data_IF_731212013033
#
_entry.id   IF_731212013033
#
_cell.length_a   1.000
_cell.length_b   1.000
_cell.length_c   1.000
_cell.angle_alpha   90.00
_cell.angle_beta   90.00
_cell.angle_gamma   90.00
#
_symmetry.space_group_name_H-M   'P 1'
#
loop_
_entity.id
_entity.type
_entity.pdbx_description
1 polymer ?
#
# COMPACT_ATOMS: atom_id res chain seq x y z
N UNK A 1 2.48 -3.56 -18.82
CA UNK A 1 3.08 -4.81 -17.84
C UNK A 1 2.15 -4.94 -16.78
N UNK A 2 0.90 -5.04 -16.69
CA UNK A 2 0.01 -5.57 -15.37
C UNK A 2 0.19 -6.98 -16.20
N UNK A 3 0.87 -8.13 -15.11
CA UNK A 3 0.27 -9.13 -15.27
C UNK A 3 -0.29 -9.77 -13.55
N UNK A 4 -1.00 -10.57 -14.00
CA UNK A 4 -1.09 -11.43 -12.28
C UNK A 4 -0.24 -11.70 -11.56
N UNK A 5 0.19 -11.24 -10.30
CA UNK A 5 1.66 -12.44 -9.76
C UNK A 5 0.65 -13.83 -9.26
N UNK A 6 1.71 -14.79 -9.51
CA UNK A 6 1.02 -16.16 -9.28
C UNK A 6 1.58 -16.29 -7.40
N UNK A 7 0.25 -17.03 -6.17
CA UNK A 7 0.11 -16.83 -5.56
C UNK A 7 1.90 -18.11 -4.60
N UNK A 8 2.27 -17.59 -3.68
CA UNK A 8 3.50 -18.26 -3.12
C UNK A 8 4.92 -18.24 -4.13
N UNK A 9 4.71 -17.69 -5.22
CA UNK A 9 5.99 -17.47 -5.94
C UNK A 9 6.42 -16.10 -6.55
N UNK A 10 6.22 -14.89 -5.32
CA UNK A 10 6.59 -13.51 -5.77
C UNK A 10 8.26 -13.35 -5.78
N UNK A 11 8.53 -14.08 -4.61
CA UNK A 11 10.36 -14.41 -5.08
C UNK A 11 10.78 -15.38 -5.79
N UNK A 12 9.99 -16.16 -6.48
CA UNK A 12 10.30 -17.57 -7.19
C UNK A 12 11.10 -16.65 -8.51
N UNK A 13 12.41 -16.70 -8.95
CA UNK A 13 13.19 -16.60 -10.20
C UNK A 13 13.29 -17.37 -11.03
N UNK A 14 13.13 -18.56 -10.72
CA UNK A 14 13.16 -20.07 -11.69
C UNK A 14 12.41 -19.53 -13.15
N UNK A 15 13.12 -19.40 -13.99
CA UNK A 15 13.22 -18.97 -15.49
C UNK A 15 12.67 -20.39 -16.02
N UNK A 16 13.12 -21.23 -15.61
CA UNK A 16 12.85 -22.77 -16.82
C UNK A 16 11.15 -22.99 -16.43
N UNK A 17 10.84 -24.05 -17.33
CA UNK A 17 9.40 -24.43 -17.39
C UNK A 17 8.84 -24.73 -15.98
N UNK A 18 9.38 -25.23 -15.32
CA UNK A 18 9.50 -25.65 -13.62
C UNK A 18 8.85 -24.37 -12.80
N UNK A 19 9.53 -23.25 -13.28
CA UNK A 19 9.17 -21.88 -12.15
C UNK A 19 8.33 -21.67 -12.09
N UNK A 20 7.64 -21.47 -10.90
CA UNK A 20 6.05 -20.96 -10.48
C UNK A 20 5.71 -19.21 -10.55
N UNK A 21 6.99 -18.73 -10.87
CA UNK A 21 6.53 -17.58 -11.12
C UNK A 21 6.23 -16.91 -12.87
N UNK A 22 4.76 -17.20 -13.19
CA UNK A 22 4.34 -16.75 -14.76
C UNK A 22 5.22 -15.45 -14.96
N UNK A 23 4.10 -15.00 -13.88
CA UNK A 23 4.05 -12.92 -14.10
C UNK A 23 5.69 -12.70 -14.81
N UNK A 24 6.88 -13.06 -14.10
CA UNK A 24 7.88 -13.12 -14.19
C UNK A 24 8.50 -13.49 -15.69
N UNK A 25 8.10 -14.47 -15.79
CA UNK A 25 8.37 -14.69 -17.51
C UNK A 25 8.00 -13.93 -18.63
N UNK A 26 6.42 -13.88 -18.33
CA UNK A 26 6.04 -12.83 -19.44
C UNK A 26 6.81 -11.62 -19.53
N UNK A 27 6.75 -11.06 -18.57
CA UNK A 27 7.24 -9.50 -18.09
C UNK A 27 8.80 -9.83 -18.51
N UNK A 28 9.76 -10.99 -18.61
CA UNK A 28 10.76 -10.95 -19.15
C UNK A 28 10.75 -10.87 -20.25
N UNK A 29 9.83 -11.06 -21.44
CA UNK A 29 9.77 -12.30 -22.75
C UNK A 29 9.27 -10.27 -23.10
N UNK A 30 9.03 -9.37 -22.93
CA UNK A 30 8.29 -8.17 -23.12
C UNK A 30 9.80 -7.45 -22.98
N UNK A 31 10.87 -7.20 -22.40
CA UNK A 31 11.72 -6.86 -22.24
C UNK A 31 13.19 -7.30 -22.40
N UNK A 32 13.19 -8.62 -22.96
CA UNK A 32 14.42 -9.57 -23.40
C UNK A 32 15.86 -8.60 -24.30
N UNK A 33 16.53 -8.74 -24.15
CA UNK A 33 17.43 -8.04 -24.86
C UNK A 33 17.73 -6.62 -25.04
N UNK A 34 16.90 -5.99 -23.71
CA UNK A 34 17.34 -4.95 -23.85
C UNK A 34 15.74 -3.81 -24.52
N UNK A 35 14.95 -4.16 -24.60
CA UNK A 35 13.57 -3.78 -25.39
C UNK A 35 12.83 -3.15 -24.50
N UNK A 36 12.76 -2.01 -25.08
CA UNK A 36 12.34 -0.40 -24.12
C UNK A 36 10.42 -0.80 -24.31
N UNK A 37 9.73 -0.19 -22.99
CA UNK A 37 8.64 -0.82 -23.22
C UNK A 37 8.25 0.68 -22.65
N UNK A 38 6.23 0.88 -22.19
CA UNK A 38 5.77 1.84 -22.41
C UNK A 38 5.13 1.50 -21.19
N UNK A 39 4.79 2.44 -19.89
CA UNK A 39 3.56 2.35 -18.84
C UNK A 39 2.74 3.15 -19.15
N UNK A 40 1.42 3.08 -18.47
CA UNK A 40 0.83 4.14 -18.51
C UNK A 40 -0.28 4.01 -16.92
N UNK A 41 -0.82 5.09 -16.57
CA UNK A 41 -1.22 4.92 -14.79
C UNK A 41 -1.64 6.40 -14.58
N UNK A 42 -2.19 5.89 -13.38
CA UNK A 42 -2.71 7.19 -12.92
C UNK A 42 -1.83 7.62 -11.51
N UNK A 43 -1.40 9.20 -11.53
CA UNK A 43 -0.28 9.20 -10.47
C UNK A 43 -1.14 9.40 -9.08
N UNK A 44 -1.23 8.68 -8.07
CA UNK A 44 -1.91 8.52 -7.28
C UNK A 44 -1.21 9.52 -6.29
N UNK A 45 -1.68 10.79 -5.90
CA UNK A 45 -1.54 12.33 -5.50
C UNK A 45 -2.85 12.08 -4.48
N UNK A 46 -2.19 12.64 -3.27
CA UNK A 46 -3.45 13.28 -1.95
C UNK A 46 -3.98 13.74 -2.73
N UNK A 47 -3.87 15.35 -3.51
CA UNK A 47 -4.82 16.20 -4.38
C UNK A 47 -5.40 15.51 -4.98
N UNK A 48 -5.18 14.70 -6.41
CA UNK A 48 -5.70 13.68 -7.36
C UNK A 48 -6.66 12.93 -6.88
N UNK A 49 -7.00 12.53 -5.36
CA UNK A 49 -7.94 12.05 -5.37
C UNK A 49 -9.84 12.57 -4.44
N UNK A 50 -9.55 14.21 -4.85
CA UNK A 50 -10.76 14.62 -4.67
C UNK A 50 -11.41 15.37 -5.82
N UNK A 51 -12.63 14.86 -6.00
CA UNK A 51 -13.61 15.72 -6.70
C UNK A 51 -13.60 17.02 -7.55
N UNK A 52 -13.07 17.72 -7.12
CA UNK A 52 -13.26 18.97 -7.60
C UNK A 52 -11.93 19.24 -8.41
N UNK A 53 -12.48 20.40 -9.91
CA UNK A 53 -11.33 20.86 -10.47
C UNK A 53 -9.99 21.66 -9.91
N UNK A 54 -9.01 21.63 -10.22
CA UNK A 54 -7.87 23.04 -9.82
C UNK A 54 -8.82 23.91 -10.41
N UNK A 55 -8.38 25.23 -9.99
CA UNK A 55 -8.83 26.51 -10.24
C UNK A 55 -8.20 27.06 -11.11
N UNK A 56 -8.33 27.64 -12.27
CA UNK A 56 -7.69 28.56 -12.93
C UNK A 56 -6.67 29.38 -12.59
N UNK A 57 -5.32 29.28 -12.83
CA UNK A 57 -3.76 30.11 -12.35
C UNK A 57 -3.48 28.91 -11.58
N UNK A 58 -3.97 28.26 -11.34
CA UNK A 58 -3.41 27.11 -9.97
C UNK A 58 -1.92 26.39 -10.86
N UNK A 59 -0.30 26.69 -9.85
CA UNK A 59 0.49 26.31 -10.43
C UNK A 59 1.03 24.90 -9.37
N UNK A 60 1.45 23.97 -10.17
CA UNK A 60 1.54 22.74 -9.43
C UNK A 60 2.89 22.17 -9.60
N UNK A 61 3.67 21.96 -8.56
CA UNK A 61 4.62 21.10 -9.18
C UNK A 61 5.08 20.22 -8.71
N UNK A 62 5.37 19.14 -9.91
CA UNK A 62 5.12 17.14 -9.48
C UNK A 62 7.00 17.06 -9.71
N UNK A 63 7.20 16.79 -8.39
CA UNK A 63 8.80 16.18 -8.23
C UNK A 63 8.57 14.45 -8.13
N UNK A 64 9.17 13.86 -8.93
CA UNK A 64 8.99 12.37 -8.86
C UNK A 64 10.39 12.19 -8.87
N UNK A 65 10.91 10.75 -8.16
CA UNK A 65 11.92 10.22 -7.37
C UNK A 65 12.11 8.76 -7.95
N UNK A 66 12.89 8.30 -8.87
CA UNK A 66 13.25 7.27 -9.13
C UNK A 66 13.83 6.31 -8.23
N UNK A 67 12.68 5.33 -7.80
CA UNK A 67 13.40 4.63 -6.67
C UNK A 67 14.96 3.48 -7.59
N UNK A 68 15.39 2.86 -6.59
CA UNK A 68 16.50 2.07 -6.35
C UNK A 68 16.27 1.06 -7.62
N UNK A 69 16.97 0.37 -8.52
CA UNK A 69 16.76 -0.52 -9.83
C UNK A 69 16.66 -2.17 -8.45
N UNK A 70 17.32 -2.30 -7.66
CA UNK A 70 17.44 -3.39 -6.94
C UNK A 70 15.81 -3.52 -5.92
N UNK A 71 15.44 -2.19 -6.07
CA UNK A 71 13.75 -2.37 -5.52
C UNK A 71 12.20 -1.97 -6.33
N UNK A 72 13.16 -1.99 -7.44
CA UNK A 72 12.35 -1.83 -8.74
C UNK A 72 12.33 -3.31 -9.68
N UNK A 73 13.39 -3.88 -9.88
CA UNK A 73 13.64 -5.12 -10.86
C UNK A 73 13.88 -6.45 -9.63
N UNK A 74 13.50 -7.42 -10.58
CA UNK A 74 13.65 -9.04 -9.68
C UNK A 74 14.29 -9.44 -10.93
N UNK A 75 15.51 -10.09 -10.29
CA UNK A 75 16.39 -10.89 -10.75
C UNK A 75 17.77 -12.02 -10.19
N UNK A 76 17.07 -13.22 -10.77
CA UNK A 76 18.46 -14.15 -10.31
C UNK A 76 19.65 -14.47 -10.08
N UNK A 77 20.22 -13.48 -11.54
CA UNK A 77 21.51 -13.49 -11.75
C UNK A 77 21.85 -12.50 -12.42
N UNK A 78 22.77 -11.50 -12.04
CA UNK A 78 23.12 -9.99 -12.56
C UNK A 78 22.31 -8.86 -11.82
N UNK A 79 22.97 -7.45 -11.91
CA UNK A 79 22.72 -6.45 -11.66
C UNK A 79 22.09 -5.65 -12.93
N UNK A 80 20.79 -5.48 -12.99
CA UNK A 80 19.75 -4.94 -14.48
C UNK A 80 19.87 -3.58 -13.51
N UNK A 81 19.47 -2.14 -14.68
CA UNK A 81 19.58 -0.93 -14.25
C UNK A 81 18.43 -1.03 -15.31
N UNK A 82 17.01 -0.17 -14.66
CA UNK A 82 15.82 0.32 -15.37
C UNK A 82 16.15 2.08 -15.91
N UNK A 83 16.41 1.95 -16.83
CA UNK A 83 16.54 3.30 -17.38
C UNK A 83 15.22 4.09 -18.27
N UNK A 84 15.13 5.03 -17.67
CA UNK A 84 13.83 5.83 -18.04
C UNK A 84 14.34 6.79 -19.90
N UNK A 85 13.73 6.60 -20.71
CA UNK A 85 14.08 7.64 -22.02
C UNK A 85 12.89 8.45 -21.87
N UNK A 86 12.06 8.01 -21.09
CA UNK A 86 10.70 9.61 -21.61
C UNK A 86 9.85 9.52 -20.26
N UNK A 87 9.67 10.79 -19.66
CA UNK A 87 8.25 10.89 -19.03
C UNK A 87 7.37 11.73 -19.54
N UNK A 88 5.98 11.51 -19.71
CA UNK A 88 4.82 12.19 -20.38
C UNK A 88 3.92 12.52 -19.14
N UNK A 89 3.38 13.54 -18.65
CA UNK A 89 2.16 14.33 -17.95
C UNK A 89 1.26 14.43 -18.56
N UNK A 90 0.33 13.36 -18.48
CA UNK A 90 -1.01 14.22 -18.81
C UNK A 90 -2.23 14.66 -17.79
N UNK A 91 -2.63 15.73 -18.57
CA UNK A 91 -3.63 16.65 -17.52
C UNK A 91 -4.70 17.15 -18.50
N UNK A 92 -6.04 16.68 -17.50
CA UNK A 92 -7.30 17.07 -18.30
C UNK A 92 -7.59 18.19 -18.15
N UNK A 93 -7.60 19.28 -19.09
CA UNK A 93 -8.51 20.44 -18.69
C UNK A 93 -9.53 20.74 -18.70
N UNK A 94 -10.38 21.07 -18.19
CA UNK A 94 -11.94 21.83 -18.58
C UNK A 94 -12.42 22.94 -19.42
N UNK A 95 -12.81 23.30 -19.96
CA UNK A 95 -13.07 24.50 -21.09
C UNK A 95 -14.27 24.73 -20.46
N UNK A 96 -14.30 26.24 -20.25
CA UNK A 96 -15.71 26.78 -18.96
C UNK A 96 -15.89 28.09 -19.76
N UNK A 97 -17.23 28.62 -19.78
CA UNK A 97 -17.45 29.48 -20.08
C UNK A 97 -17.06 31.21 -19.27
N UNK A 98 -16.90 31.91 -20.04
CA UNK A 98 -16.15 32.98 -19.87
C UNK A 98 -17.13 33.65 -18.62
N UNK A 99 -18.29 33.51 -19.13
CA UNK A 99 -19.07 34.04 -17.53
C UNK A 99 -18.59 33.46 -16.47
N UNK A 100 -18.55 32.27 -16.47
CA UNK A 100 -18.29 31.35 -14.98
C UNK A 100 -16.43 31.76 -14.77
N UNK A 101 -15.70 32.29 -15.38
CA UNK A 101 -14.46 32.76 -15.10
C UNK A 101 -14.56 33.75 -14.55
N UNK A 102 -15.25 34.73 -14.87
CA UNK A 102 -15.36 35.82 -14.54
C UNK A 102 -16.11 35.89 -13.08
N UNK A 103 -17.33 34.59 -13.12
CA UNK A 103 -17.95 34.62 -11.69
C UNK A 103 -16.89 33.99 -10.73
N UNK A 104 -15.86 32.95 -11.25
CA UNK A 104 -14.62 32.71 -10.11
C UNK A 104 -13.80 34.12 -9.74
N UNK A 105 -13.81 34.82 -10.42
CA UNK A 105 -12.36 36.09 -10.04
C UNK A 105 -12.74 36.87 -9.24
N UNK A 106 -14.60 37.06 -8.99
CA UNK A 106 -15.54 37.84 -8.25
C UNK A 106 -15.23 37.03 -7.16
N UNK A 107 -15.30 35.80 -6.92
CA UNK A 107 -15.61 35.06 -5.79
C UNK A 107 -14.62 34.97 -5.23
N UNK A 108 -13.41 34.65 -5.62
CA UNK A 108 -11.89 35.11 -5.28
C UNK A 108 -11.38 36.23 -4.25
N UNK A 109 -11.98 37.67 -5.06
CA UNK A 109 -12.01 38.66 -4.06
C UNK A 109 -12.73 38.63 -2.82
N UNK A 110 -13.66 37.85 -2.68
CA UNK A 110 -14.58 37.59 -1.42
C UNK A 110 -13.82 36.83 -0.48
N UNK A 111 -13.36 35.87 -0.84
CA UNK A 111 -13.00 34.31 0.18
C UNK A 111 -11.60 33.94 -0.81
N UNK A 112 -11.15 32.70 -0.08
CA UNK A 112 -10.41 31.35 -0.79
C UNK A 112 -11.01 30.48 -1.42
N UNK A 113 -10.51 29.92 -2.38
CA UNK A 113 -10.97 28.57 -2.08
C UNK A 113 -10.49 27.62 -1.19
N UNK A 114 -11.25 26.62 -0.66
CA UNK A 114 -11.16 25.81 0.03
C UNK A 114 -11.02 24.28 -0.72
N UNK A 115 -9.85 23.76 -0.90
CA UNK A 115 -9.88 22.29 -1.41
C UNK A 115 -9.86 21.16 -0.55
N UNK A 116 -10.73 20.25 -0.04
CA UNK A 116 -10.34 19.36 0.43
C UNK A 116 -10.00 17.89 0.38
N UNK A 117 -9.07 17.76 0.52
CA UNK A 117 -8.48 15.53 0.26
C UNK A 117 -8.05 15.30 1.56
N UNK A 118 -7.82 13.70 1.22
CA UNK A 118 -7.69 12.91 2.49
C UNK A 118 -6.07 12.78 2.04
N UNK A 119 -5.35 12.76 2.95
CA UNK A 119 -3.38 12.72 3.27
C UNK A 119 -3.05 11.47 3.15
N UNK A 120 -2.41 10.69 2.63
CA UNK A 120 -1.77 9.92 2.95
C UNK A 120 -0.42 9.73 3.15
N UNK A 121 -0.45 9.15 4.36
CA UNK A 121 1.27 9.02 5.07
C UNK A 121 1.19 7.67 5.02
N UNK A 122 3.04 7.38 5.27
CA UNK A 122 3.43 6.22 5.08
C UNK A 122 4.64 6.31 6.30
N UNK A 123 4.25 4.86 7.58
CA UNK A 123 5.59 5.37 8.70
C UNK A 123 6.06 3.63 8.64
N UNK A 124 7.02 3.77 8.85
CA UNK A 124 7.59 1.90 8.71
C UNK A 124 8.29 2.14 10.28
N UNK A 125 8.02 0.81 10.66
CA UNK A 125 8.56 0.04 11.95
C UNK A 125 9.50 -0.71 11.92
N UNK A 126 10.54 -0.97 12.16
CA UNK A 126 11.52 -2.16 12.13
C UNK A 126 11.04 -2.88 13.17
N UNK A 127 10.95 -4.76 13.16
CA UNK A 127 10.70 -5.36 14.17
C UNK A 127 12.20 -6.18 14.19
N UNK A 128 12.59 -6.58 15.22
CA UNK A 128 13.22 -7.55 15.65
C UNK A 128 13.07 -9.24 15.25
N UNK A 129 13.83 -9.73 14.57
CA UNK A 129 13.79 -11.14 14.59
C UNK A 129 13.52 -11.39 15.61
N UNK A 130 12.59 -12.59 16.12
CA UNK A 130 12.63 -13.82 17.46
C UNK A 130 11.17 -13.06 18.21
N UNK A 131 11.22 -11.94 18.10
CA UNK A 131 9.92 -11.37 19.30
C UNK A 131 8.69 -11.99 19.08
N UNK A 132 7.93 -12.06 20.05
CA UNK A 132 7.21 -13.28 20.21
C UNK A 132 5.62 -12.06 20.49
N UNK A 133 5.79 -11.16 20.77
CA UNK A 133 4.67 -10.20 21.12
C UNK A 133 5.82 -8.76 20.60
N UNK A 134 5.05 -7.48 20.09
CA UNK A 134 5.58 -6.33 20.09
C UNK A 134 4.42 -5.06 19.97
N UNK A 135 4.83 -4.63 20.93
CA UNK A 135 3.92 -3.58 21.24
C UNK A 135 4.44 -2.09 20.24
N UNK A 136 3.91 -1.59 19.42
CA UNK A 136 4.44 -0.15 18.87
C UNK A 136 4.00 1.00 19.55
N UNK A 137 4.21 1.65 20.26
CA UNK A 137 3.58 2.58 21.19
C UNK A 137 3.38 4.10 20.31
N UNK A 138 2.46 4.89 20.41
CA UNK A 138 2.81 6.36 19.76
C UNK A 138 3.16 5.95 18.14
N UNK A 139 2.42 4.65 17.59
CA UNK A 139 2.47 4.40 16.03
C UNK A 139 2.09 5.72 15.04
N UNK A 140 0.60 6.87 15.77
CA UNK A 140 -0.05 7.77 15.79
C UNK A 140 0.49 8.41 16.82
N UNK A 141 0.43 10.24 16.81
CA UNK A 141 0.46 10.74 17.54
C UNK A 141 -0.05 12.12 17.28
N UNK A 142 -1.00 12.64 17.56
CA UNK A 142 -2.06 13.58 16.63
C UNK A 142 -3.35 13.85 16.11
N UNK A 143 -3.20 14.04 15.17
CA UNK A 143 -4.56 13.75 13.87
C UNK A 143 -4.32 12.72 13.46
N UNK A 144 -5.79 11.73 14.23
CA UNK A 144 -5.63 10.47 14.17
C UNK A 144 -6.75 9.86 12.33
N UNK A 145 -5.86 9.14 11.25
CA UNK A 145 -6.58 8.80 10.26
C UNK A 145 -7.69 8.28 10.20
N UNK A 146 -8.56 8.20 9.39
CA UNK A 146 -9.68 7.64 9.40
C UNK A 146 -9.81 6.12 9.04
N UNK A 147 -8.29 5.68 8.17
CA UNK A 147 -8.12 4.38 7.79
C UNK A 147 -6.29 4.41 8.45
N UNK A 148 -6.33 2.87 8.74
CA UNK A 148 -5.13 2.10 8.87
C UNK A 148 -4.69 0.92 7.80
N UNK A 149 -3.56 0.87 7.23
CA UNK A 149 -3.30 0.04 6.45
C UNK A 149 -2.10 -0.59 7.07
N UNK A 150 -2.36 -2.19 8.00
CA UNK A 150 -0.42 -2.52 7.77
C UNK A 150 0.32 -3.65 7.02
N UNK A 151 1.08 -3.31 6.70
CA UNK A 151 1.69 -4.77 5.71
C UNK A 151 3.31 -5.39 6.36
N UNK A 152 3.54 -6.30 6.43
CA UNK A 152 4.46 -6.97 7.02
C UNK A 152 5.57 -7.38 5.85
N UNK A 153 6.87 -6.96 5.52
CA UNK A 153 8.08 -6.82 5.21
C UNK A 153 9.02 -7.49 5.19
N UNK A 154 9.72 -7.76 4.71
CA UNK A 154 10.82 -8.02 4.84
C UNK A 154 12.13 -6.83 4.68
N UNK A 155 12.81 -7.06 5.49
CA UNK A 155 13.99 -5.84 5.78
C UNK A 155 14.80 -5.53 4.59
N UNK A 156 15.31 -6.74 3.54
CA UNK A 156 15.86 -6.97 2.66
C UNK A 156 15.00 -6.57 1.29
N UNK A 157 13.59 -6.94 1.23
CA UNK A 157 13.35 -6.46 0.43
C UNK A 157 12.41 -4.77 0.27
N UNK A 158 12.03 -4.76 1.60
CA UNK A 158 11.78 -3.03 1.90
C UNK A 158 13.23 -2.09 1.27
N UNK A 159 14.21 -2.59 1.66
CA UNK A 159 15.60 -1.70 1.42
C UNK A 159 16.02 -2.16 -0.21
N UNK A 160 15.16 -3.14 -1.38
CA UNK A 160 16.01 -3.25 -2.10
C UNK A 160 16.66 -4.56 -2.12
N UNK A 161 16.58 -5.42 -2.68
CA UNK A 161 17.44 -6.78 -3.42
C UNK A 161 16.28 -7.24 -4.24
N UNK A 162 17.54 -7.98 -5.63
CA UNK A 162 16.88 -7.89 -7.05
C UNK A 162 16.49 -9.58 -6.55
N UNK A 163 16.29 -10.56 -5.38
CA UNK A 163 15.45 -11.33 -4.82
C UNK A 163 14.56 -11.50 -4.43
N UNK A 164 14.33 -10.29 -4.09
CA UNK A 164 13.21 -10.33 -3.49
C UNK A 164 12.16 -9.30 -3.39
N UNK A 165 10.49 -9.65 -3.61
CA UNK A 165 9.80 -8.40 -4.15
C UNK A 165 9.34 -8.01 -2.54
N UNK A 166 9.60 -6.28 -2.91
CA UNK A 166 9.31 -5.38 -1.78
C UNK A 166 7.71 -5.10 -1.52
N UNK A 167 7.29 -5.57 -2.74
CA UNK A 167 5.30 -5.65 -2.83
C UNK A 167 4.49 -6.80 -2.07
N UNK A 168 5.93 -8.37 -1.94
CA UNK A 168 5.34 -9.24 -1.06
C UNK A 168 4.58 -8.84 0.49
N UNK A 169 3.94 -8.67 0.77
CA UNK A 169 3.18 -8.49 2.20
C UNK A 169 2.51 -10.23 2.45
N UNK A 170 3.98 -10.13 4.06
CA UNK A 170 3.72 -12.16 4.10
C UNK A 170 2.97 -11.80 5.21
N UNK A 171 2.71 -12.92 6.03
CA UNK A 171 1.72 -12.73 6.85
C UNK A 171 2.72 -12.99 8.06
N UNK A 172 3.74 -13.56 8.04
CA UNK A 172 4.81 -14.08 8.84
C UNK A 172 4.43 -14.10 10.21
N UNK A 173 3.49 -15.61 10.02
CA UNK A 173 2.75 -16.82 11.20
C UNK A 173 2.18 -15.64 12.54
N UNK A 174 1.67 -14.51 11.94
CA UNK A 174 1.04 -13.26 12.95
C UNK A 174 -0.05 -13.86 13.51
N UNK A 175 -0.47 -14.47 14.99
CA UNK A 175 -1.43 -14.73 15.07
C UNK A 175 -2.49 -13.72 16.30
N UNK A 176 -2.13 -12.37 16.68
CA UNK A 176 -3.09 -11.22 17.20
C UNK A 176 -2.61 -10.04 16.08
N UNK A 177 -3.26 -9.68 16.25
CA UNK A 177 -3.07 -8.12 15.61
C UNK A 177 -4.66 -7.40 16.36
N UNK A 178 -4.22 -5.70 16.91
CA UNK A 178 -5.13 -4.95 17.18
C UNK A 178 -4.65 -3.71 17.25
N UNK A 179 -4.83 -3.15 17.18
CA UNK A 179 -4.73 -1.42 17.32
C UNK A 179 -5.45 -0.29 18.65
N UNK A 180 -5.13 0.31 19.50
CA UNK A 180 -5.27 0.39 20.74
C UNK A 180 -5.33 2.59 20.81
N UNK A 181 -6.41 2.88 20.24
CA UNK A 181 -6.79 4.25 20.25
C UNK A 181 -7.18 4.88 21.47
N UNK A 182 -6.29 5.75 22.45
CA UNK A 182 -6.68 6.62 23.89
C UNK A 182 -6.52 4.99 24.81
N UNK A 183 -5.91 4.11 24.61
CA UNK A 183 -6.06 2.64 25.42
C UNK A 183 -7.24 2.03 25.00
N UNK A 184 -7.68 2.12 23.95
CA UNK A 184 -9.24 1.68 23.97
C UNK A 184 -8.82 0.60 22.59
N UNK A 185 -9.45 -0.73 22.66
CA UNK A 185 -8.73 -1.67 21.74
C UNK A 185 -9.42 -1.47 20.38
N UNK A 186 -8.75 -1.62 19.40
CA UNK A 186 -10.02 -1.31 17.86
C UNK A 186 -9.04 -2.48 17.32
N UNK A 187 -10.00 -3.46 16.19
CA UNK A 187 -11.28 -3.89 16.82
C UNK A 187 -11.65 -4.56 18.93
N UNK A 188 -12.87 -4.53 18.79
CA UNK A 188 -12.64 -4.50 20.36
C UNK A 188 -12.66 -6.33 20.29
N UNK A 189 -13.14 -6.98 19.34
CA UNK A 189 -12.64 -8.13 19.58
C UNK A 189 -11.31 -8.41 18.14
N UNK A 190 -9.59 -8.09 18.99
CA UNK A 190 -8.73 -8.19 18.42
C UNK A 190 -9.22 -9.11 17.23
N UNK A 191 -7.81 -9.58 16.09
CA UNK A 191 -7.86 -10.41 15.11
C UNK A 191 -6.92 -11.45 15.48
N UNK A 192 -7.20 -12.83 15.67
CA UNK A 192 -6.71 -13.82 16.01
C UNK A 192 -6.44 -15.21 14.89
N UNK A 193 -5.79 -14.60 13.77
CA UNK A 193 -5.29 -15.32 12.61
C UNK A 193 -4.98 -16.70 13.13
N UNK A 194 -4.93 -17.63 12.26
CA UNK A 194 -4.12 -19.11 12.18
C UNK A 194 -3.74 -19.42 10.72
N UNK A 195 -2.60 -18.47 10.14
CA UNK A 195 -2.30 -18.84 8.91
C UNK A 195 -2.21 -20.65 8.73
N UNK A 196 -1.78 -21.51 9.74
CA UNK A 196 -1.36 -22.87 9.78
C UNK A 196 -2.43 -23.54 9.74
N UNK A 197 -3.70 -23.30 10.09
CA UNK A 197 -5.08 -23.88 9.96
C UNK A 197 -6.42 -23.04 9.21
N UNK A 198 -4.97 -22.62 8.25
CA UNK A 198 -6.58 -21.71 7.34
C UNK A 198 -7.61 -20.68 8.06
N UNK A 199 -7.53 -20.61 9.03
CA UNK A 199 -8.47 -20.11 9.88
C UNK A 199 -7.75 -18.35 9.79
N UNK A 200 -8.11 -17.85 8.88
CA UNK A 200 -8.16 -16.26 8.73
C UNK A 200 -9.13 -15.42 8.14
N UNK A 201 -10.32 -16.13 7.42
CA UNK A 201 -11.29 -15.29 6.48
C UNK A 201 -12.02 -13.82 7.20
N UNK A 202 -11.86 -13.64 8.16
CA UNK A 202 -11.92 -12.53 8.95
C UNK A 202 -10.92 -11.23 8.77
N UNK A 203 -9.83 -11.55 8.73
CA UNK A 203 -9.11 -10.60 8.32
C UNK A 203 -8.69 -9.87 6.79
N UNK A 204 -9.31 -11.45 5.97
CA UNK A 204 -9.49 -11.22 4.37
C UNK A 204 -10.47 -10.33 4.45
N UNK A 205 -11.92 -10.50 4.79
CA UNK A 205 -12.78 -10.20 4.75
C UNK A 205 -12.56 -8.26 4.98
N UNK A 206 -12.21 -8.49 6.22
CA UNK A 206 -11.71 -6.88 6.47
C UNK A 206 -10.99 -5.97 5.87
N UNK A 207 -9.90 -6.76 4.69
CA UNK A 207 -9.25 -6.00 3.22
C UNK A 207 -10.60 -5.32 2.42
N UNK A 208 -11.14 -6.28 2.32
CA UNK A 208 -12.19 -5.85 1.68
C UNK A 208 -13.41 -5.23 2.11
N UNK A 209 -13.97 -5.19 2.97
CA UNK A 209 -15.27 -4.13 3.67
C UNK A 209 -14.54 -3.29 3.84
N UNK A 210 -12.82 -3.16 4.26
CA UNK A 210 -12.47 -1.72 5.24
C UNK A 210 -12.12 -0.64 3.84
N UNK A 211 -11.58 -1.35 2.94
CA UNK A 211 -11.03 -0.67 1.66
C UNK A 211 -12.28 0.05 1.03
N UNK A 212 -13.81 -0.39 1.17
CA UNK A 212 -14.92 -0.11 0.55
C UNK A 212 -14.86 -1.18 -1.27
N UNK A 213 -13.71 -1.59 -0.98
CA UNK A 213 -13.69 -2.52 -3.07
C UNK A 213 -14.51 -3.53 -2.46
N UNK A 214 -15.29 -4.09 -3.36
CA UNK A 214 -16.03 -5.16 -3.51
C UNK A 214 -15.64 -5.90 -4.78
N UNK A 215 -13.93 -5.58 -5.39
CA UNK A 215 -13.57 -6.50 -6.19
C UNK A 215 -12.05 -6.06 -5.74
N UNK A 216 -11.20 -6.22 -4.67
CA UNK A 216 -9.65 -5.91 -4.63
C UNK A 216 -9.04 -6.87 -5.40
N UNK A 217 -9.46 -8.06 -6.33
CA UNK A 217 -8.82 -8.95 -7.54
C UNK A 217 -7.75 -9.79 -6.35
N UNK A 218 -8.13 -9.95 -5.37
CA UNK A 218 -7.59 -10.75 -4.39
C UNK A 218 -7.91 -12.06 -3.72
N UNK A 219 -7.50 -13.12 -4.17
CA UNK A 219 -8.06 -14.37 -3.32
C UNK A 219 -7.83 -14.36 -2.43
N UNK A 220 -8.89 -15.34 -1.24
CA UNK A 220 -8.52 -15.49 -0.03
C UNK A 220 -6.86 -16.54 -0.40
N UNK A 221 -7.13 -17.38 -1.04
CA UNK A 221 -5.45 -17.85 -0.69
C UNK A 221 -4.29 -16.78 -1.43
N UNK A 222 -4.33 -15.89 -1.95
CA UNK A 222 -3.26 -14.88 -2.51
C UNK A 222 -3.31 -13.82 -1.37
N UNK A 223 -4.12 -13.96 -0.15
CA UNK A 223 -4.26 -13.05 0.70
C UNK A 223 -3.37 -13.64 1.70
N UNK A 224 -3.16 -15.07 2.21
CA UNK A 224 -2.47 -15.70 3.01
C UNK A 224 -1.03 -15.95 2.43
N UNK A 225 -0.88 -15.22 1.14
CA UNK A 225 0.62 -15.80 0.91
C UNK A 225 1.63 -14.63 0.24
N UNK A 226 0.95 -13.55 -0.21
CA UNK A 226 1.31 -12.69 -0.85
C UNK A 226 1.03 -10.82 -0.54
N UNK A 227 -0.35 -10.98 -0.08
CA UNK A 227 -1.27 -9.63 0.15
C UNK A 227 -1.58 -9.39 1.32
N UNK A 228 -0.91 -10.34 2.29
CA UNK A 228 -1.67 -9.74 3.85
C UNK A 228 -1.44 -8.58 4.30
N UNK A 229 -2.47 -7.88 3.97
CA UNK A 229 -2.70 -6.72 4.45
C UNK A 229 -3.96 -6.47 5.47
N UNK A 230 -3.53 -5.84 6.80
CA UNK A 230 -4.56 -5.68 8.06
C UNK A 230 -4.75 -4.07 7.42
N UNK A 231 -6.29 -3.95 7.26
CA UNK A 231 -7.03 -3.03 7.07
C UNK A 231 -7.88 -2.42 8.18
N UNK A 232 -7.72 -1.22 9.14
CA UNK A 232 -8.57 -0.85 9.78
C UNK A 232 -9.29 0.25 9.27
N UNK A 233 -11.06 0.07 9.39
CA UNK A 233 -12.02 1.78 9.40
C UNK A 233 -11.30 2.22 11.03
N UNK A 234 -11.08 3.42 11.48
CA UNK A 234 -11.10 3.98 12.42
C UNK A 234 -12.15 5.28 12.74
N UNK A 235 -13.05 5.37 11.62
CA UNK A 235 -14.09 6.31 11.91
C UNK A 235 -14.78 5.53 12.70
N UNK A 236 -16.22 6.48 13.56
CA UNK A 236 -17.08 5.38 14.39
C UNK A 236 -18.08 4.66 13.51
N UNK A 237 -18.57 5.31 12.03
CA UNK A 237 -19.61 5.10 11.90
C UNK A 237 -19.21 3.96 10.31
N UNK A 238 -17.76 3.56 10.28
CA UNK A 238 -17.23 2.60 9.32
C UNK A 238 -17.40 3.43 8.07
N UNK A 239 -17.16 4.61 7.76
CA UNK A 239 -17.38 5.98 6.70
C UNK A 239 -16.13 6.18 5.72
N UNK A 240 -15.17 5.57 6.74
CA UNK A 240 -13.66 6.13 6.41
C UNK A 240 -13.44 5.84 4.26
N UNK A 241 -14.35 5.32 3.60
CA UNK A 241 -14.57 5.33 2.06
C UNK A 241 -15.35 6.12 1.67
N UNK A 242 -16.30 6.71 2.29
CA UNK A 242 -17.13 7.82 1.88
C UNK A 242 -17.12 8.70 1.63
N UNK A 243 -18.05 9.83 0.93
CA UNK A 243 -17.29 10.79 0.07
C UNK A 243 -17.56 11.80 1.18
N UNK A 244 -18.24 11.92 2.08
CA UNK A 244 -18.28 12.66 3.34
C UNK A 244 -17.70 12.84 4.27
N UNK A 245 -17.16 13.72 4.98
CA UNK A 245 -16.16 14.19 5.58
C UNK A 245 -15.95 13.76 7.15
N UNK A 246 -15.27 13.07 7.76
CA UNK A 246 -15.36 12.41 8.94
C UNK A 246 -14.66 13.96 9.63
N UNK A 247 -15.28 13.87 11.02
CA UNK A 247 -14.39 15.33 11.61
C UNK A 247 -13.13 14.66 12.13
N UNK A 248 -11.87 15.19 12.06
CA UNK A 248 -10.83 15.38 12.55
C UNK A 248 -10.66 14.76 14.19
N UNK A 249 -10.23 13.75 14.59
CA UNK A 249 -10.26 13.44 15.86
C UNK A 249 -8.20 13.82 16.51
N UNK A 250 -8.42 13.86 17.10
CA UNK A 250 -6.70 14.23 17.95
C UNK A 250 -6.88 12.84 19.12
N UNK A 251 -5.96 12.26 19.08
CA UNK A 251 -5.19 11.31 19.61
C UNK A 251 -3.83 10.28 19.65
N UNK A 252 -3.98 9.30 20.57
CA UNK A 252 -2.74 8.13 19.95
C UNK A 252 -3.41 6.55 19.80
N UNK A 253 -2.57 6.47 18.42
CA UNK A 253 -2.52 4.72 18.31
C UNK A 253 -1.57 4.11 18.40
N UNK A 254 -1.57 2.92 19.14
CA UNK A 254 -0.87 1.92 19.30
C UNK A 254 -0.57 0.77 18.85
N UNK A 255 0.39 0.23 18.08
CA UNK A 255 -0.11 -1.20 17.41
C UNK A 255 0.38 -2.31 18.08
N UNK A 256 -0.34 -3.48 18.24
CA UNK A 256 -0.29 -4.52 19.08
C UNK A 256 -0.19 -5.49 18.08
N UNK A 257 0.88 -6.57 18.15
CA UNK A 257 1.33 -7.74 17.23
C UNK A 257 1.65 -8.82 18.78
N UNK A 258 1.30 -9.94 17.74
CA UNK A 258 1.29 -11.34 18.84
C UNK A 258 2.37 -12.16 17.52
N UNK A 259 3.72 -12.72 17.30
CA UNK A 259 3.96 -13.54 16.27
C UNK A 259 4.43 -15.06 16.99
N UNK A 260 4.13 -15.98 15.89
CA UNK A 260 4.77 -17.54 16.40
C UNK A 260 6.15 -17.38 15.96
N UNK A 261 7.02 -17.87 17.38
CA UNK A 261 8.49 -18.02 17.43
C UNK A 261 8.87 -18.78 16.18
N UNK A 262 9.87 -18.43 15.32
CA UNK A 262 10.29 -18.86 14.07
C UNK A 262 11.58 -19.73 15.10
N UNK A 263 11.17 -20.93 15.52
CA UNK A 263 11.97 -22.28 15.93
C UNK A 263 13.14 -22.04 14.99
N UNK A 264 14.58 -21.79 15.59
CA UNK A 264 15.72 -22.25 15.02
C UNK A 264 15.93 -23.31 15.98
N UNK A 265 15.59 -24.05 15.24
CA UNK A 265 16.51 -25.74 15.32
C UNK A 265 17.52 -25.51 15.35
N UNK A 266 18.35 -25.30 16.78
CA UNK A 266 19.75 -25.66 16.37
C UNK A 266 19.73 -27.35 16.80
N UNK A 267 20.62 -27.53 15.28
CA UNK A 267 21.52 -29.41 15.79
C UNK A 267 22.54 -29.03 16.79
N UNK A 268 22.76 -29.23 18.39
CA UNK A 268 23.60 -29.83 18.50
C UNK A 268 24.53 -31.36 17.99
N UNK A 269 25.73 -31.14 17.48
CA UNK A 269 26.29 -32.74 17.59
C UNK A 269 26.69 -32.17 19.53
#
# INVERSE_FOLDING_TARGET
MFYKDTAEAFDDLDLAAAGKNLCLKQRLERVKNGKTFDMCGILHTDLGTQSRLLINGTTIRVRLLKAKDEFSLLSKNGTYHLHIENISLFIRKCDVASSILVGHDKALEQSLVQMRFTRIETKTFTLSSGLKSVIIPNAVNGILPSRMILGLVSNSAFNGDFKKNPINFKNYNLRYISLSENGVQIPMTAYTPSYKNNLYTRNYLSLCSDLAQHNTNVTLEEYKDNTCLYVFDLTQDFSASDPFMNVARSGDISINLNLMKISRKRLRY
#
